data_IF_605689414975
#
_entry.id   IF_605689414975
#
_cell.length_a   1.000
_cell.length_b   1.000
_cell.length_c   1.000
_cell.angle_alpha   90.00
_cell.angle_beta   90.00
_cell.angle_gamma   90.00
#
_symmetry.space_group_name_H-M   'P 1'
#
loop_
_entity.id
_entity.type
_entity.pdbx_description
1 polymer ?
#
# COMPACT_ATOMS: atom_id res chain seq x y z
N UNK A 1 -34.47 66.61 21.45
CA UNK A 1 -33.71 66.35 20.38
C UNK A 1 -32.35 65.23 20.93
N UNK A 2 -33.25 64.39 21.19
CA UNK A 2 -32.46 62.99 21.39
C UNK A 2 -32.93 61.62 20.61
N UNK A 3 -33.01 61.60 19.46
CA UNK A 3 -33.90 60.72 18.76
C UNK A 3 -32.55 60.21 17.37
N UNK A 4 -31.68 60.97 17.76
CA UNK A 4 -30.26 60.34 16.58
C UNK A 4 -29.39 59.24 16.88
N UNK A 5 -29.41 59.13 18.17
CA UNK A 5 -28.48 58.08 19.04
C UNK A 5 -28.60 57.04 18.98
N UNK A 6 -30.16 56.92 19.29
CA UNK A 6 -31.16 55.64 19.58
C UNK A 6 -30.51 54.41 17.91
N UNK A 7 -31.11 55.51 16.68
CA UNK A 7 -30.69 54.56 15.73
C UNK A 7 -29.46 54.39 14.92
N UNK A 8 -28.41 54.75 15.67
CA UNK A 8 -27.24 54.13 15.52
C UNK A 8 -26.84 53.09 16.31
N UNK A 9 -27.27 52.71 17.46
CA UNK A 9 -26.53 51.82 18.40
C UNK A 9 -27.63 50.49 17.78
N UNK A 10 -28.99 50.73 17.57
CA UNK A 10 -29.32 49.22 16.43
C UNK A 10 -29.09 48.69 15.29
N UNK A 11 -28.42 49.79 14.47
CA UNK A 11 -27.57 49.36 13.22
C UNK A 11 -26.40 48.75 13.79
N UNK A 12 -25.47 49.05 14.66
CA UNK A 12 -24.10 48.39 15.01
C UNK A 12 -24.87 46.98 15.84
N UNK A 13 -25.71 46.48 15.80
CA UNK A 13 -25.77 45.21 16.33
C UNK A 13 -26.60 44.85 15.36
N UNK A 14 -26.79 44.83 14.28
CA UNK A 14 -27.49 43.33 13.09
C UNK A 14 -26.00 43.55 12.38
N UNK A 15 -24.72 43.60 12.89
CA UNK A 15 -23.20 43.46 12.10
C UNK A 15 -22.58 42.00 12.82
N UNK A 16 -22.90 41.63 14.12
CA UNK A 16 -22.70 41.09 15.16
C UNK A 16 -23.22 39.51 14.80
N UNK A 17 -24.48 39.28 13.83
CA UNK A 17 -24.61 38.01 13.71
C UNK A 17 -24.64 37.48 12.20
N UNK A 18 -23.52 37.28 11.93
CA UNK A 18 -23.06 36.72 10.27
C UNK A 18 -21.64 35.75 10.47
N UNK A 19 -21.37 35.68 11.64
CA UNK A 19 -20.18 34.51 11.27
C UNK A 19 -20.43 32.95 12.59
N UNK A 20 -22.15 32.98 12.09
CA UNK A 20 -21.84 31.06 11.99
C UNK A 20 -21.99 30.45 10.85
N UNK A 21 -20.61 30.27 11.08
CA UNK A 21 -19.46 29.47 10.22
C UNK A 21 -20.00 27.53 10.56
N UNK A 22 -21.00 27.26 9.35
CA UNK A 22 -21.62 26.11 9.24
C UNK A 22 -20.36 25.24 9.48
N UNK A 23 -19.83 24.76 9.93
CA UNK A 23 -18.72 23.34 10.24
C UNK A 23 -19.40 22.26 9.95
N UNK A 24 -20.48 22.08 8.57
CA UNK A 24 -21.07 20.48 8.39
C UNK A 24 -19.80 19.71 8.98
N UNK A 25 -19.86 18.73 9.89
CA UNK A 25 -18.97 17.60 9.61
C UNK A 25 -19.11 17.02 8.09
N UNK A 26 -17.64 17.42 8.07
CA UNK A 26 -17.22 16.50 6.87
C UNK A 26 -17.32 14.81 6.43
N UNK A 27 -18.27 14.25 5.77
CA UNK A 27 -18.85 13.48 5.95
C UNK A 27 -17.54 12.33 4.98
N UNK A 28 -16.63 11.67 6.09
CA UNK A 28 -15.92 11.31 5.22
C UNK A 28 -16.54 9.80 4.78
N UNK A 29 -16.22 8.93 4.14
CA UNK A 29 -16.66 7.76 3.75
C UNK A 29 -15.15 6.66 3.83
N UNK A 30 -15.79 5.52 4.69
CA UNK A 30 -14.87 5.07 4.90
C UNK A 30 -14.71 3.57 4.16
N UNK A 31 -13.65 3.02 3.73
CA UNK A 31 -13.81 1.42 2.95
C UNK A 31 -13.15 0.66 3.78
N UNK A 32 -13.64 -0.24 4.37
CA UNK A 32 -12.67 -1.38 4.84
C UNK A 32 -12.02 -1.97 4.22
N UNK A 33 -10.76 -2.81 3.96
CA UNK A 33 -10.74 -4.02 3.32
C UNK A 33 -10.13 -4.76 3.66
N UNK A 34 -10.69 -6.08 3.87
CA UNK A 34 -9.51 -7.49 4.34
C UNK A 34 -9.15 -8.12 3.53
N UNK A 35 -7.43 -8.58 3.83
CA UNK A 35 -6.90 -9.23 2.96
C UNK A 35 -7.09 -10.71 3.17
N UNK A 36 -7.39 -11.23 2.09
CA UNK A 36 -7.48 -12.35 2.24
C UNK A 36 -6.01 -13.16 1.94
N UNK A 37 -6.46 -14.58 2.85
CA UNK A 37 -5.18 -15.74 2.23
C UNK A 37 -4.63 -16.25 1.01
N UNK A 38 -5.62 -16.26 0.29
CA UNK A 38 -5.29 -16.19 -1.33
C UNK A 38 -4.44 -15.18 -1.87
N UNK A 39 -4.04 -14.21 -1.24
CA UNK A 39 -3.32 -12.60 -1.55
C UNK A 39 -1.80 -14.05 -1.58
N UNK A 40 -1.01 -13.20 -2.90
CA UNK A 40 0.66 -14.02 -3.25
C UNK A 40 1.29 -12.96 -3.89
N UNK A 41 2.55 -12.79 -3.16
CA UNK A 41 3.51 -12.25 -3.50
C UNK A 41 4.34 -12.64 -4.82
N UNK A 42 5.50 -12.50 -5.76
CA UNK A 42 5.97 -12.73 -6.61
C UNK A 42 7.73 -12.20 -6.63
N UNK A 43 8.76 -12.50 -6.15
CA UNK A 43 10.00 -12.30 -6.92
C UNK A 43 10.48 -13.34 -7.67
N UNK A 44 10.96 -12.21 -8.84
CA UNK A 44 11.77 -12.68 -9.85
C UNK A 44 12.96 -12.22 -10.11
N UNK A 45 13.98 -13.21 -10.27
CA UNK A 45 14.93 -12.71 -10.73
C UNK A 45 15.95 -13.84 -12.02
N UNK A 46 17.16 -12.80 -11.69
CA UNK A 46 17.77 -13.97 -13.69
C UNK A 46 19.94 -13.71 -12.46
N UNK A 47 20.17 -14.92 -12.95
CA UNK A 47 21.97 -15.65 -12.81
C UNK A 47 22.40 -14.80 -14.32
N UNK A 48 23.77 -15.28 -14.62
CA UNK A 48 23.76 -15.43 -15.45
C UNK A 48 24.11 -16.62 -16.31
N UNK A 49 23.55 -17.71 -15.24
CA UNK A 49 22.94 -19.07 -15.87
C UNK A 49 21.62 -19.63 -16.24
N UNK A 50 20.87 -18.90 -14.71
CA UNK A 50 19.22 -18.78 -14.67
C UNK A 50 18.32 -18.20 -14.61
N UNK A 51 17.01 -18.34 -14.96
CA UNK A 51 16.00 -17.49 -14.21
C UNK A 51 15.52 -18.23 -12.81
N UNK A 52 14.99 -17.32 -11.78
CA UNK A 52 14.40 -17.95 -10.85
C UNK A 52 13.11 -17.76 -10.27
N UNK A 53 12.55 -17.63 -9.38
CA UNK A 53 11.20 -17.26 -9.01
C UNK A 53 11.21 -17.51 -7.49
N UNK A 54 11.22 -16.67 -6.36
CA UNK A 54 10.88 -16.89 -5.35
C UNK A 54 9.23 -16.17 -5.08
N UNK A 55 8.15 -17.32 -4.20
CA UNK A 55 6.83 -16.50 -4.04
C UNK A 55 6.66 -16.91 -2.42
N UNK A 56 5.57 -15.95 -2.02
CA UNK A 56 4.64 -16.14 -0.85
C UNK A 56 3.50 -16.55 -1.58
N UNK A 57 3.02 -17.92 -1.69
CA UNK A 57 1.71 -18.88 -2.56
C UNK A 57 0.27 -18.19 -1.61
N UNK A 58 0.63 -17.89 -0.49
CA UNK A 58 -0.29 -18.31 0.56
C UNK A 58 -0.30 -16.90 1.49
N UNK A 59 -0.68 -16.29 1.69
CA UNK A 59 -0.58 -15.04 2.75
C UNK A 59 -1.46 -15.49 4.05
N UNK A 60 -0.49 -15.59 5.46
CA UNK A 60 -1.04 -16.04 6.58
C UNK A 60 -1.30 -14.97 7.48
N UNK A 61 -1.11 -13.44 7.15
CA UNK A 61 -1.69 -12.36 8.16
C UNK A 61 -3.35 -12.26 8.31
N UNK A 62 -3.99 -11.20 8.69
CA UNK A 62 -5.17 -11.03 8.98
C UNK A 62 -5.00 -9.63 8.84
N UNK A 63 -4.56 -8.69 7.73
CA UNK A 63 -4.24 -7.23 7.73
C UNK A 63 -5.78 -7.13 7.00
N UNK A 64 -5.79 -5.38 7.21
CA UNK A 64 -7.32 -4.84 6.71
C UNK A 64 -6.58 -3.68 6.16
N UNK A 65 -6.61 -3.04 5.45
CA UNK A 65 -6.66 -1.76 5.01
C UNK A 65 -8.09 -0.73 4.71
N UNK A 66 -7.90 0.38 5.74
CA UNK A 66 -8.75 1.31 5.67
C UNK A 66 -8.56 2.22 4.82
N UNK A 67 -9.48 2.77 3.72
CA UNK A 67 -9.25 4.03 3.13
C UNK A 67 -10.13 5.18 3.32
N UNK A 68 -10.25 6.03 3.41
CA UNK A 68 -10.75 7.30 3.64
C UNK A 68 -10.84 8.47 2.42
N UNK A 69 -11.79 8.56 2.08
CA UNK A 69 -12.45 9.81 0.81
C UNK A 69 -13.05 10.81 1.93
N UNK A 70 -12.27 11.87 0.73
CA UNK A 70 -13.03 13.43 1.86
C UNK A 70 -12.82 13.52 0.12
N UNK A 71 -14.38 14.29 -0.06
CA UNK A 71 -15.25 15.64 -0.95
C UNK A 71 -13.35 16.28 -1.83
N UNK A 72 -13.54 16.27 -3.20
CA UNK A 72 -12.24 16.86 -3.61
C UNK A 72 -11.13 16.38 -3.16
N UNK A 73 -10.52 15.24 -2.46
CA UNK A 73 -9.64 15.50 -1.83
C UNK A 73 -9.04 13.65 -2.20
N UNK A 74 -7.68 13.83 -2.79
CA UNK A 74 -6.79 12.58 -2.23
C UNK A 74 -7.30 10.96 -1.49
N UNK A 75 -7.77 10.56 -2.36
CA UNK A 75 -7.77 9.08 -0.93
C UNK A 75 -7.10 8.88 0.14
N UNK A 76 -7.14 8.88 0.84
CA UNK A 76 -5.99 8.57 2.38
C UNK A 76 -6.39 7.56 2.91
N UNK A 77 -5.36 6.54 3.31
CA UNK A 77 -5.31 5.09 3.72
C UNK A 77 -4.76 5.78 5.19
N UNK A 78 -5.57 5.11 5.75
CA UNK A 78 -5.61 5.44 7.42
C UNK A 78 -4.35 4.26 7.92
N UNK A 79 -5.04 2.93 7.46
CA UNK A 79 -4.49 2.18 7.68
C UNK A 79 -4.29 1.28 6.66
N UNK A 80 -2.84 0.85 6.06
CA UNK A 80 -2.81 0.05 4.92
C UNK A 80 -1.11 -0.74 4.58
N UNK A 81 -0.99 -1.10 5.95
CA UNK A 81 0.11 -2.03 6.21
C UNK A 81 -0.32 -3.54 5.79
N UNK A 82 0.82 -4.54 5.42
CA UNK A 82 0.31 -5.50 4.70
C UNK A 82 1.86 -5.92 5.29
N UNK A 83 1.92 -7.11 6.75
CA UNK A 83 2.99 -7.87 6.82
C UNK A 83 3.47 -9.10 6.18
N UNK A 84 4.29 -9.45 5.44
CA UNK A 84 4.93 -10.61 4.93
C UNK A 84 6.21 -11.32 5.66
N UNK A 85 6.06 -12.32 6.45
CA UNK A 85 7.03 -13.18 6.90
C UNK A 85 8.24 -13.47 5.76
N UNK A 86 9.42 -13.08 5.80
CA UNK A 86 10.52 -12.98 5.21
C UNK A 86 10.97 -14.48 4.72
N UNK A 87 10.83 -15.24 6.08
CA UNK A 87 10.78 -16.84 6.03
C UNK A 87 9.74 -17.62 5.09
N UNK A 88 8.56 -17.09 5.06
CA UNK A 88 7.48 -17.68 3.99
C UNK A 88 7.96 -18.03 2.49
N UNK A 89 8.72 -17.36 1.99
CA UNK A 89 9.17 -17.59 0.57
C UNK A 89 9.79 -18.71 0.13
N UNK A 90 9.39 -19.40 -0.96
CA UNK A 90 9.46 -20.74 -1.30
C UNK A 90 10.31 -20.16 -2.75
N UNK A 91 11.35 -20.64 -3.10
CA UNK A 91 12.15 -20.27 -3.84
C UNK A 91 12.38 -21.72 -5.00
N UNK A 92 11.58 -22.90 -4.93
CA UNK A 92 11.45 -24.05 -5.65
C UNK A 92 12.80 -25.21 -5.28
N UNK A 93 13.73 -24.37 -4.23
CA UNK A 93 15.05 -25.52 -4.25
C UNK A 93 15.44 -24.60 -2.41
N UNK A 94 15.71 -25.74 -1.89
CA UNK A 94 15.76 -25.24 -0.02
C UNK A 94 17.27 -24.51 -0.35
N UNK A 95 18.56 -25.13 -0.92
CA UNK A 95 19.52 -23.88 -1.47
C UNK A 95 19.18 -22.87 -1.58
N UNK A 96 18.47 -22.42 -2.60
CA UNK A 96 17.97 -21.24 -2.97
C UNK A 96 17.06 -20.30 -2.13
N UNK A 97 16.13 -20.87 -0.98
CA UNK A 97 15.77 -20.50 -0.61
C UNK A 97 16.41 -19.81 0.71
N UNK A 98 17.02 -20.86 1.08
CA UNK A 98 17.67 -20.20 2.38
C UNK A 98 18.59 -19.19 2.24
N UNK A 99 19.32 -19.22 0.39
CA UNK A 99 20.08 -17.95 0.15
C UNK A 99 19.36 -16.58 0.24
N UNK A 100 17.83 -16.74 -0.07
CA UNK A 100 16.91 -15.41 -0.40
C UNK A 100 16.85 -15.15 0.76
N UNK A 101 16.07 -16.04 1.55
CA UNK A 101 16.01 -15.60 3.24
C UNK A 101 17.28 -14.94 3.89
N UNK A 102 18.57 -15.36 3.84
CA UNK A 102 19.58 -14.76 4.38
C UNK A 102 20.08 -13.10 3.30
N UNK A 103 19.83 -13.09 2.22
CA UNK A 103 19.68 -12.11 2.02
C UNK A 103 18.76 -10.99 1.91
N UNK A 104 17.96 -11.22 2.66
CA UNK A 104 16.74 -10.33 2.79
C UNK A 104 17.23 -9.93 4.22
N UNK A 105 18.07 -10.90 4.95
CA UNK A 105 18.86 -10.76 6.46
C UNK A 105 17.05 -11.26 7.11
N UNK A 106 16.38 -12.44 7.12
CA UNK A 106 15.15 -13.25 7.71
C UNK A 106 15.15 -12.79 9.03
N UNK A 107 16.57 -13.54 9.31
CA UNK A 107 16.92 -13.61 11.15
C UNK A 107 16.86 -12.34 11.78
N UNK A 108 17.15 -11.28 11.55
CA UNK A 108 17.44 -9.88 12.01
C UNK A 108 15.55 -8.89 11.43
N UNK A 109 15.53 -9.26 10.43
CA UNK A 109 13.81 -8.44 10.25
C UNK A 109 13.18 -9.46 9.27
N UNK A 110 12.23 -10.08 10.16
CA UNK A 110 11.72 -11.42 9.81
C UNK A 110 10.18 -10.87 8.92
N UNK A 111 9.96 -9.67 8.98
CA UNK A 111 8.80 -8.84 8.42
C UNK A 111 9.12 -7.94 7.20
N UNK A 112 8.19 -8.18 6.10
CA UNK A 112 8.69 -7.14 4.78
C UNK A 112 7.31 -6.40 5.38
N UNK A 113 7.75 -5.39 5.04
CA UNK A 113 6.50 -4.15 5.44
C UNK A 113 5.87 -3.64 4.35
N UNK A 114 4.72 -3.77 3.73
CA UNK A 114 4.19 -3.09 2.36
C UNK A 114 3.40 -2.24 2.82
N UNK A 115 3.19 -0.62 3.09
CA UNK A 115 2.63 -0.10 3.65
C UNK A 115 1.58 1.33 2.54
N UNK A 116 0.93 0.82 2.39
CA UNK A 116 0.25 2.08 1.47
C UNK A 116 -0.71 3.35 1.82
N UNK A 117 -0.14 4.39 1.30
CA UNK A 117 0.12 5.43 2.05
C UNK A 117 -1.04 6.55 1.54
N UNK A 118 -1.29 6.37 0.14
CA UNK A 118 -2.26 7.31 -0.39
C UNK A 118 -2.28 6.86 -1.95
N UNK A 119 -3.90 6.62 -2.51
CA UNK A 119 -3.65 6.67 -3.87
C UNK A 119 -3.98 7.77 -4.65
N UNK A 120 -3.27 7.64 -5.91
CA UNK A 120 -3.60 8.80 -6.62
C UNK A 120 -5.37 9.63 -6.95
N UNK A 121 -5.97 8.50 -7.28
CA UNK A 121 -7.48 8.47 -7.28
C UNK A 121 -8.29 7.20 -6.44
N UNK A 122 -9.75 7.58 -5.87
CA UNK A 122 -10.25 6.25 -5.42
C UNK A 122 -10.80 5.21 -6.91
N UNK A 123 -10.26 3.84 -6.73
CA UNK A 123 -10.49 3.18 -7.78
C UNK A 123 -11.82 2.82 -8.22
N UNK A 124 -12.13 3.27 -9.63
CA UNK A 124 -13.67 2.92 -9.73
C UNK A 124 -13.85 1.37 -10.07
N UNK A 125 -14.94 0.89 -8.85
CA UNK A 125 -15.65 -0.67 -8.50
C UNK A 125 -16.30 -1.17 -9.45
N UNK A 126 -17.02 -0.40 -10.44
CA UNK A 126 -18.06 -0.60 -11.49
C UNK A 126 -17.28 -0.55 -12.53
N UNK A 127 -16.05 -0.63 -13.09
CA UNK A 127 -15.16 -1.07 -14.21
C UNK A 127 -14.77 -2.41 -13.88
N UNK A 128 -14.54 -3.23 -15.01
CA UNK A 128 -13.93 -4.41 -15.17
C UNK A 128 -12.66 -4.42 -14.81
N UNK A 129 -12.24 -3.66 -15.21
CA UNK A 129 -10.40 -3.29 -14.92
C UNK A 129 -10.45 -1.53 -14.39
N UNK A 130 -9.73 -1.28 -13.60
CA UNK A 130 -9.35 0.12 -13.32
C UNK A 130 -7.62 -0.17 -13.06
N UNK A 131 -6.78 1.36 -13.29
CA UNK A 131 -5.78 1.20 -13.87
C UNK A 131 -5.33 2.59 -12.72
N UNK A 132 -4.53 2.73 -11.81
CA UNK A 132 -4.53 4.03 -10.65
C UNK A 132 -2.98 3.97 -9.88
N UNK A 133 -2.31 4.93 -9.57
CA UNK A 133 -0.90 4.47 -8.98
C UNK A 133 -1.04 4.83 -7.16
N UNK A 134 -0.20 4.29 -6.82
CA UNK A 134 -0.32 4.01 -4.97
C UNK A 134 0.90 4.01 -4.66
N UNK A 135 1.11 5.62 -3.79
CA UNK A 135 2.07 5.77 -3.14
C UNK A 135 2.38 4.36 -1.58
N UNK A 136 3.30 3.72 -1.84
CA UNK A 136 3.87 2.67 -0.91
C UNK A 136 5.05 2.68 -0.23
N UNK A 137 5.26 2.73 0.97
CA UNK A 137 6.55 2.31 1.37
C UNK A 137 6.25 0.62 1.68
N UNK A 138 8.08 0.44 1.47
CA UNK A 138 8.08 -0.99 1.59
C UNK A 138 9.58 -0.74 2.51
N UNK A 139 9.22 -1.72 3.82
CA UNK A 139 10.25 -1.94 4.55
C UNK A 139 10.91 -2.95 4.49
N UNK A 140 12.26 -3.62 4.11
CA UNK A 140 13.00 -4.50 3.84
C UNK A 140 14.36 -4.48 4.69
N UNK A 141 14.98 -5.51 5.56
CA UNK A 141 16.23 -5.67 6.08
C UNK A 141 16.97 -4.17 6.37
N UNK A 142 15.56 -3.77 7.36
CA UNK A 142 15.66 -2.41 8.11
C UNK A 142 15.76 -1.35 7.73
N UNK A 143 15.48 -1.29 5.68
CA UNK A 143 15.31 0.19 5.31
C UNK A 143 14.19 0.47 4.92
N UNK A 144 13.38 1.58 4.69
CA UNK A 144 11.93 1.78 4.20
C UNK A 144 12.40 2.65 2.86
N UNK A 145 11.72 2.79 2.00
CA UNK A 145 11.14 3.38 0.84
C UNK A 145 10.29 3.57 -0.02
N UNK A 146 9.63 5.21 -0.10
CA UNK A 146 8.76 5.31 -0.91
C UNK A 146 8.96 4.98 -2.17
N UNK A 147 7.72 4.30 -2.78
CA UNK A 147 7.37 4.12 -4.59
C UNK A 147 5.88 4.23 -4.95
N UNK A 148 6.09 4.94 -6.36
CA UNK A 148 4.77 4.89 -7.02
C UNK A 148 4.40 3.58 -7.53
N UNK A 149 3.53 3.00 -7.09
CA UNK A 149 3.49 1.43 -7.51
C UNK A 149 2.57 1.68 -8.39
N UNK A 150 2.25 1.03 -10.05
CA UNK A 150 1.25 1.14 -10.70
C UNK A 150 0.76 -0.23 -10.46
N UNK A 151 -1.20 0.23 -10.38
CA UNK A 151 -2.06 -0.63 -9.78
C UNK A 151 -2.88 -1.17 -10.63
N UNK A 152 -3.47 -2.45 -11.07
CA UNK A 152 -4.39 -2.70 -11.23
C UNK A 152 -5.29 -3.24 -10.82
N UNK A 153 -7.01 -2.85 -10.25
CA UNK A 153 -7.43 -3.58 -9.81
C UNK A 153 -8.80 -3.91 -10.33
N UNK A 154 -9.33 -5.48 -9.79
CA UNK A 154 -10.17 -6.16 -10.67
C UNK A 154 -11.09 -6.39 -9.85
N UNK A 155 -12.36 -5.64 -10.04
CA UNK A 155 -14.32 -6.32 -8.87
C UNK A 155 -14.67 -7.61 -9.74
N UNK A 156 -14.95 -8.30 -8.67
CA UNK A 156 -15.96 -9.54 -9.23
C UNK A 156 -16.59 -10.22 -8.27
N UNK A 157 -17.77 -10.05 -8.27
CA UNK A 157 -18.68 -10.38 -6.89
C UNK A 157 -18.62 -10.70 -5.50
N UNK A 158 -18.01 -9.00 -5.47
CA UNK A 158 -17.58 -8.50 -3.89
C UNK A 158 -16.20 -8.88 -3.15
N UNK A 159 -15.47 -9.69 -4.33
CA UNK A 159 -13.84 -9.60 -4.35
C UNK A 159 -13.44 -9.30 -5.13
N UNK A 160 -12.37 -8.13 -4.42
CA UNK A 160 -11.36 -7.18 -5.29
C UNK A 160 -10.39 -7.57 -5.82
N UNK A 161 -9.32 -7.98 -6.61
CA UNK A 161 -8.26 -8.48 -6.89
C UNK A 161 -7.66 -7.14 -7.49
N UNK A 162 -6.54 -6.82 -6.46
CA UNK A 162 -5.60 -5.57 -6.47
C UNK A 162 -4.05 -6.10 -6.89
N UNK A 163 -3.64 -5.74 -7.99
CA UNK A 163 -2.22 -6.57 -8.69
C UNK A 163 -1.77 -5.25 -8.61
N UNK A 164 -0.30 -5.40 -8.35
CA UNK A 164 0.66 -4.33 -8.83
C UNK A 164 2.45 -4.73 -8.83
N UNK A 165 3.27 -3.86 -9.36
CA UNK A 165 4.03 -4.84 -9.78
C UNK A 165 5.29 -3.97 -10.25
N UNK A 166 6.63 -3.94 -9.80
CA UNK A 166 7.57 -2.90 -9.72
C UNK A 166 8.93 -4.03 -10.15
N UNK A 167 9.74 -3.08 -10.62
CA UNK A 167 11.22 -4.08 -10.37
C UNK A 167 12.23 -2.80 -9.59
N UNK A 168 13.18 -3.35 -8.53
CA UNK A 168 14.28 -3.46 -7.52
C UNK A 168 14.88 -3.47 -7.57
N UNK A 169 16.11 -2.28 -7.38
CA UNK A 169 17.41 -3.08 -7.38
C UNK A 169 18.02 -3.59 -6.12
N UNK A 170 18.75 -4.45 -5.77
CA UNK A 170 18.92 -4.73 -4.10
C UNK A 170 20.14 -3.39 -3.26
N UNK A 171 20.37 -2.56 -4.03
CA UNK A 171 20.69 -1.53 -3.64
C UNK A 171 20.18 -0.55 -3.23
N UNK A 172 18.56 -0.69 -3.54
CA UNK A 172 17.37 0.27 -3.25
C UNK A 172 17.19 0.08 -1.66
N UNK A 173 17.42 -0.96 -0.97
CA UNK A 173 17.58 -1.54 0.21
C UNK A 173 19.05 -1.87 1.02
N UNK A 174 20.05 -1.29 0.77
CA UNK A 174 21.25 -1.75 1.06
C UNK A 174 21.82 -3.19 1.06
N UNK A 175 21.15 -3.77 -0.07
CA UNK A 175 21.24 -5.34 -0.12
C UNK A 175 22.44 -5.07 -1.10
N UNK A 176 22.84 -6.27 -1.14
CA UNK A 176 23.66 -6.88 -2.02
C UNK A 176 23.17 -8.60 -2.69
N UNK A 177 23.85 -8.10 -4.54
CA UNK A 177 23.12 -9.51 -5.05
C UNK A 177 24.01 -10.59 -4.57
N UNK A 178 23.39 -11.67 -4.28
CA UNK A 178 24.43 -12.66 -4.10
C UNK A 178 25.23 -13.29 -5.05
N UNK A 179 26.27 -13.95 -4.63
CA UNK A 179 27.07 -14.65 -5.67
C UNK A 179 27.15 -16.13 -4.60
N UNK A 180 27.41 -16.92 -5.75
CA UNK A 180 27.70 -18.24 -5.82
C UNK A 180 29.05 -18.93 -5.95
N UNK A 181 29.68 -20.28 -5.92
CA UNK A 181 30.66 -20.89 -6.25
C UNK A 181 31.59 -19.51 -6.57
N UNK A 182 32.27 -19.07 -5.70
CA UNK A 182 33.29 -18.27 -5.40
C UNK A 182 33.24 -16.96 -6.72
N UNK A 183 31.91 -16.62 -6.98
CA UNK A 183 31.22 -15.53 -8.07
C UNK A 183 31.44 -15.54 -9.54
N UNK A 184 31.46 -17.51 -9.96
CA UNK A 184 31.11 -17.81 -10.57
C UNK A 184 29.20 -18.21 -11.20
N UNK A 185 28.51 -17.71 -9.96
CA UNK A 185 27.15 -17.62 -10.15
C UNK A 185 26.51 -16.21 -9.64
N UNK A 186 26.08 -15.07 -10.74
CA UNK A 186 26.29 -13.59 -10.17
C UNK A 186 24.47 -13.63 -10.28
N UNK A 187 23.67 -13.35 -9.24
CA UNK A 187 22.60 -12.87 -9.16
C UNK A 187 22.71 -11.30 -9.74
N UNK A 188 21.82 -11.06 -10.89
CA UNK A 188 21.16 -9.71 -11.08
C UNK A 188 21.34 -8.67 -10.02
N UNK A 189 21.11 -7.72 -10.08
CA UNK A 189 21.03 -6.18 -9.11
C UNK A 189 19.80 -6.19 -9.46
N UNK A 190 19.14 -6.25 -10.26
CA UNK A 190 17.31 -6.20 -10.79
C UNK A 190 16.58 -7.35 -10.60
N UNK A 191 15.99 -7.23 -9.57
CA UNK A 191 14.11 -8.01 -9.30
C UNK A 191 12.94 -7.76 -9.72
N UNK A 192 11.97 -8.27 -10.28
CA UNK A 192 10.87 -7.99 -10.61
C UNK A 192 10.05 -8.44 -9.59
N UNK A 193 9.27 -7.67 -8.79
CA UNK A 193 8.22 -8.08 -7.91
C UNK A 193 6.77 -7.67 -8.35
N UNK A 194 6.16 -8.52 -7.74
CA UNK A 194 4.40 -8.60 -8.27
C UNK A 194 3.37 -9.10 -7.25
N UNK A 195 2.85 -8.59 -6.55
CA UNK A 195 1.88 -9.02 -5.59
C UNK A 195 0.64 -9.59 -6.68
N UNK A 196 -0.61 -9.78 -5.87
CA UNK A 196 -1.77 -9.98 -6.78
C UNK A 196 -2.33 -10.31 -4.62
N UNK A 197 -2.79 -8.86 -4.41
CA UNK A 197 -3.77 -8.94 -3.22
C UNK A 197 -5.08 -9.46 -3.46
N UNK A 198 -5.94 -10.33 -2.70
CA UNK A 198 -7.22 -10.24 -2.90
C UNK A 198 -7.87 -10.09 -2.02
N UNK A 199 -8.93 -8.85 -2.04
CA UNK A 199 -9.60 -8.07 -0.84
C UNK A 199 -10.89 -8.80 -0.77
N UNK A 200 -11.67 -8.16 0.30
CA UNK A 200 -13.04 -8.68 0.71
C UNK A 200 -13.23 -7.37 1.38
N UNK A 201 -14.29 -6.59 0.96
CA UNK A 201 -15.34 -5.12 1.22
C UNK A 201 -16.04 -6.00 2.73
N UNK A 202 -14.88 -5.14 3.88
CA UNK A 202 -16.69 -5.24 4.72
C UNK A 202 -17.33 -4.53 4.73
N UNK A 203 -18.70 -5.19 4.79
CA UNK A 203 -20.21 -4.35 5.36
C UNK A 203 -20.56 -3.97 5.96
N UNK A 204 -19.54 -4.20 7.28
CA UNK A 204 -19.88 -3.66 8.31
C UNK A 204 -19.62 -1.96 8.45
N UNK A 205 -20.31 -1.20 8.28
CA UNK A 205 -20.42 0.48 8.30
C UNK A 205 -20.00 0.59 9.79
N UNK A 206 -19.59 1.69 9.96
CA UNK A 206 -19.50 1.75 11.08
C UNK A 206 -19.90 3.58 10.63
#
# INVERSE_FOLDING_TARGET
>A
MPCKKILLLILLSAFLSSFSGNNAPESFLRHRLIVLPSSSLTVQGKTNVNRFVCAIARYCGSDTLIIKEAPHQRPIIQKGFVGLEASTFDCGMVAMTHDFSKTLKADQFPVIGIEFKSLERLPDLACTEDKFTALVAISMAGVTRDFNMPCVLQADKGTILLKGGRSFNFADFKLKAPQRMMGLIKVDERLNVSFHLVLRLDANRW
#
